data_IF_974602151459
#
_entry.id   IF_974602151459
#
_cell.length_a   1.000
_cell.length_b   1.000
_cell.length_c   1.000
_cell.angle_alpha   90.00
_cell.angle_beta   90.00
_cell.angle_gamma   90.00
#
_symmetry.space_group_name_H-M   'P 1'
#
loop_
_entity.id
_entity.type
_entity.pdbx_description
1 polymer ?
#
# COMPACT_ATOMS: atom_id res chain seq x y z
N UNK A 1 58.98 -14.47 -18.56
CA UNK A 1 57.80 -13.22 -18.87
C UNK A 1 56.78 -13.23 -19.33
N UNK A 2 55.96 -14.12 -18.93
CA UNK A 2 54.61 -14.80 -19.27
C UNK A 2 53.57 -13.76 -18.98
N UNK A 3 53.12 -12.92 -20.04
CA UNK A 3 52.13 -11.67 -20.06
C UNK A 3 50.75 -12.77 -20.03
N UNK A 4 49.89 -12.83 -19.21
CA UNK A 4 48.42 -13.41 -18.91
C UNK A 4 47.61 -12.46 -18.57
N UNK A 5 47.33 -11.59 -19.88
CA UNK A 5 45.80 -11.07 -19.76
C UNK A 5 45.05 -12.00 -19.13
N UNK A 6 43.66 -11.65 -18.21
CA UNK A 6 42.82 -12.40 -17.89
C UNK A 6 41.57 -11.71 -19.28
N UNK A 7 41.01 -12.68 -19.93
CA UNK A 7 39.97 -12.16 -20.36
C UNK A 7 38.54 -11.99 -19.72
N UNK A 8 38.19 -10.99 -20.25
CA UNK A 8 37.02 -10.07 -20.00
C UNK A 8 35.92 -11.30 -20.32
N UNK A 9 35.23 -11.96 -19.90
CA UNK A 9 34.11 -12.65 -20.50
C UNK A 9 32.70 -11.53 -20.32
N UNK A 10 32.49 -11.20 -21.68
CA UNK A 10 31.55 -10.59 -22.42
C UNK A 10 30.14 -11.61 -21.95
N UNK A 11 29.08 -11.18 -21.43
CA UNK A 11 27.53 -11.72 -21.06
C UNK A 11 27.21 -12.80 -22.99
N UNK A 12 27.63 -14.18 -22.59
CA UNK A 12 27.29 -14.29 -24.03
C UNK A 12 25.49 -14.68 -23.89
N UNK A 13 24.90 -14.35 -24.86
CA UNK A 13 23.45 -14.52 -25.44
C UNK A 13 23.11 -16.12 -25.80
N UNK A 14 22.42 -16.61 -24.63
CA UNK A 14 21.85 -17.96 -25.50
C UNK A 14 20.77 -17.35 -26.42
N UNK A 15 20.70 -17.72 -27.26
CA UNK A 15 19.58 -17.37 -27.76
C UNK A 15 18.12 -18.46 -27.95
N UNK A 16 16.49 -17.66 -27.78
CA UNK A 16 15.36 -18.27 -27.03
C UNK A 16 15.36 -19.54 -27.74
N UNK A 17 14.83 -20.86 -26.68
CA UNK A 17 14.50 -22.04 -27.35
C UNK A 17 13.35 -21.61 -27.11
N UNK A 18 12.33 -22.35 -27.95
CA UNK A 18 10.86 -22.26 -27.61
C UNK A 18 10.37 -23.67 -27.44
N UNK A 19 9.88 -23.48 -26.05
CA UNK A 19 9.55 -24.89 -25.32
C UNK A 19 8.06 -24.87 -25.21
N UNK A 20 7.14 -26.26 -26.14
CA UNK A 20 6.21 -26.36 -26.28
C UNK A 20 5.37 -25.49 -24.74
N UNK A 21 4.07 -25.66 -25.12
CA UNK A 21 2.65 -25.24 -23.74
C UNK A 21 2.15 -26.68 -23.16
N UNK A 22 2.27 -27.30 -22.04
CA UNK A 22 2.27 -28.11 -21.44
C UNK A 22 0.52 -27.60 -21.09
N UNK A 23 -0.59 -29.13 -21.40
CA UNK A 23 -1.79 -28.93 -21.43
C UNK A 23 -2.30 -28.19 -20.21
N UNK A 24 -3.51 -27.09 -20.52
CA UNK A 24 -4.33 -26.34 -19.08
C UNK A 24 -4.92 -27.57 -18.37
N UNK A 25 -5.09 -27.83 -16.56
CA UNK A 25 -5.43 -28.22 -16.20
C UNK A 25 -7.28 -27.16 -15.89
N UNK A 26 -8.06 -27.42 -16.57
CA UNK A 26 -9.40 -26.59 -16.33
C UNK A 26 -10.07 -26.99 -15.23
N UNK A 27 -9.71 -26.15 -13.68
CA UNK A 27 -10.58 -26.18 -12.85
C UNK A 27 -11.79 -25.23 -13.05
N UNK A 28 -12.90 -25.99 -13.82
CA UNK A 28 -14.22 -25.24 -13.68
C UNK A 28 -14.66 -24.42 -12.84
N UNK A 29 -14.39 -23.30 -12.26
CA UNK A 29 -15.11 -22.51 -11.78
C UNK A 29 -16.49 -22.13 -12.08
N UNK A 30 -17.59 -22.67 -11.74
CA UNK A 30 -18.83 -21.67 -11.96
C UNK A 30 -18.61 -21.08 -11.58
N UNK A 31 -18.76 -19.90 -12.53
CA UNK A 31 -19.50 -18.21 -12.26
C UNK A 31 -20.50 -18.18 -11.39
N UNK A 32 -20.60 -17.88 -10.02
CA UNK A 32 -21.51 -17.87 -9.04
C UNK A 32 -22.05 -15.94 -10.25
N UNK A 33 -23.44 -16.07 -10.11
CA UNK A 33 -23.93 -14.53 -10.63
C UNK A 33 -23.36 -13.43 -9.18
N UNK A 34 -23.33 -12.36 -9.46
CA UNK A 34 -22.72 -11.51 -9.08
C UNK A 34 -23.82 -11.11 -7.83
N UNK A 35 -22.62 -11.01 -6.63
CA UNK A 35 -23.94 -10.82 -5.70
C UNK A 35 -25.03 -9.63 -5.59
N UNK A 36 -26.20 -8.89 -5.33
CA UNK A 36 -26.99 -8.50 -5.95
C UNK A 36 -27.07 -6.95 -4.71
N UNK A 37 -26.69 -5.72 -4.74
CA UNK A 37 -26.64 -4.91 -3.77
C UNK A 37 -28.13 -5.03 -2.85
N UNK A 38 -28.32 -4.76 -1.80
CA UNK A 38 -29.21 -4.11 -0.53
C UNK A 38 -30.37 -4.06 -1.43
N UNK A 39 -31.86 -4.47 -1.23
CA UNK A 39 -32.75 -3.89 -1.45
C UNK A 39 -32.72 -2.42 -1.09
N UNK A 40 -33.20 -1.32 -1.97
CA UNK A 40 -33.67 -0.37 -1.80
C UNK A 40 -32.19 0.27 -2.12
N UNK A 41 -30.89 -0.13 -2.43
CA UNK A 41 -29.43 0.50 -3.10
C UNK A 41 -29.99 1.39 -4.44
N UNK A 42 -29.75 3.23 -4.64
CA UNK A 42 -29.64 3.74 -5.83
C UNK A 42 -29.02 2.81 -6.78
N UNK A 43 -29.65 3.25 -7.80
CA UNK A 43 -28.47 3.09 -9.24
C UNK A 43 -27.36 3.33 -9.14
N UNK A 44 -26.28 2.87 -9.55
CA UNK A 44 -24.48 3.70 -9.72
C UNK A 44 -24.57 5.12 -10.16
N UNK A 45 -25.30 5.60 -10.74
CA UNK A 45 -25.30 6.93 -11.38
C UNK A 45 -26.34 7.96 -10.54
N UNK A 46 -26.94 7.36 -9.37
CA UNK A 46 -27.32 7.87 -8.48
C UNK A 46 -26.29 8.27 -7.55
N UNK A 47 -25.61 6.93 -6.85
CA UNK A 47 -24.47 7.32 -5.82
C UNK A 47 -23.59 7.83 -6.37
N UNK A 48 -23.55 7.79 -7.96
CA UNK A 48 -22.00 8.48 -8.18
C UNK A 48 -22.72 10.61 -8.20
N UNK A 49 -23.33 10.50 -8.55
CA UNK A 49 -23.92 11.62 -8.64
C UNK A 49 -24.17 12.73 -6.67
N UNK A 50 -24.74 11.72 -5.73
CA UNK A 50 -23.80 11.79 -4.26
C UNK A 50 -22.35 12.22 -4.17
N UNK A 51 -21.60 10.97 -4.39
CA UNK A 51 -20.68 11.03 -4.60
C UNK A 51 -19.68 12.39 -4.93
N UNK A 52 -20.34 12.96 -6.12
CA UNK A 52 -19.63 14.17 -7.04
C UNK A 52 -20.18 15.27 -6.01
N UNK A 53 -21.18 15.11 -5.20
CA UNK A 53 -21.50 16.36 -4.41
C UNK A 53 -20.62 16.25 -2.95
N UNK A 54 -20.71 15.33 -2.76
CA UNK A 54 -19.30 15.10 -1.44
C UNK A 54 -18.40 15.99 -1.85
N UNK A 55 -17.83 15.21 -3.17
CA UNK A 55 -16.23 15.38 -3.81
C UNK A 55 -16.01 16.59 -4.52
N UNK A 56 -17.12 17.43 -3.99
CA UNK A 56 -17.51 18.95 -5.22
C UNK A 56 -16.45 20.07 -5.16
N UNK A 57 -15.98 20.14 -3.69
CA UNK A 57 -15.21 21.28 -3.42
C UNK A 57 -13.73 20.61 -3.38
N UNK A 58 -13.75 19.51 -3.10
CA UNK A 58 -12.12 19.02 -3.79
C UNK A 58 -12.06 19.06 -5.33
N UNK A 59 -12.99 18.79 -6.30
CA UNK A 59 -12.59 18.43 -7.08
C UNK A 59 -12.42 19.93 -8.19
N UNK A 60 -12.94 21.23 -7.27
CA UNK A 60 -13.26 22.54 -7.46
C UNK A 60 -11.40 22.73 -7.68
N UNK A 61 -10.91 22.59 -6.44
CA UNK A 61 -10.00 22.64 -6.18
C UNK A 61 -8.59 21.99 -7.16
N UNK A 62 -8.75 20.87 -6.99
CA UNK A 62 -8.83 19.93 -8.46
C UNK A 62 -8.08 20.75 -9.46
N UNK A 63 -9.33 20.83 -10.05
CA UNK A 63 -9.47 21.85 -11.46
C UNK A 63 -8.97 23.22 -11.72
N UNK A 64 -8.69 23.69 -10.53
CA UNK A 64 -8.06 25.02 -10.13
C UNK A 64 -6.26 24.66 -10.54
N UNK A 65 -6.07 23.54 -9.31
CA UNK A 65 -4.78 23.14 -9.36
C UNK A 65 -4.28 22.65 -11.32
N UNK A 66 -5.13 21.99 -11.72
CA UNK A 66 -4.45 21.49 -13.21
C UNK A 66 -4.72 23.01 -14.14
N UNK A 67 -5.58 23.99 -14.00
CA UNK A 67 -5.29 25.33 -14.56
C UNK A 67 -3.86 26.30 -14.13
N UNK A 68 -3.98 25.97 -13.09
CA UNK A 68 -2.75 26.57 -12.06
C UNK A 68 -1.24 26.83 -11.58
N UNK A 69 -1.28 24.89 -11.98
CA UNK A 69 -0.28 24.25 -11.52
C UNK A 69 0.99 23.93 -12.25
N UNK A 70 0.22 23.81 -13.80
CA UNK A 70 0.73 23.07 -14.26
C UNK A 70 2.26 22.89 -14.69
N UNK A 71 3.34 21.87 -14.84
CA UNK A 71 4.56 22.09 -15.02
C UNK A 71 5.16 23.17 -16.08
N UNK A 72 5.74 24.12 -15.90
CA UNK A 72 6.93 24.97 -16.38
C UNK A 72 6.23 25.86 -16.47
N UNK A 73 4.85 26.31 -15.11
CA UNK A 73 4.52 27.72 -14.81
C UNK A 73 4.90 28.20 -13.73
N UNK A 74 6.00 29.54 -13.09
CA UNK A 74 6.07 29.36 -12.07
C UNK A 74 5.20 30.01 -10.98
N UNK A 75 5.14 29.10 -9.64
CA UNK A 75 4.35 29.49 -8.65
C UNK A 75 3.45 27.88 -8.34
N UNK A 76 4.02 26.70 -8.62
CA UNK A 76 3.84 25.80 -8.30
C UNK A 76 4.80 25.15 -6.91
N UNK A 77 4.65 25.17 -5.44
CA UNK A 77 6.20 24.74 -4.88
C UNK A 77 4.69 24.35 -3.60
N UNK A 78 4.07 22.53 -4.37
CA UNK A 78 3.57 21.65 -2.53
C UNK A 78 4.92 21.55 -1.90
N UNK A 79 5.28 21.96 -0.52
CA UNK A 79 6.06 22.21 0.74
C UNK A 79 6.67 20.72 0.07
N UNK A 80 6.84 19.77 -0.83
CA UNK A 80 7.82 18.18 -0.96
C UNK A 80 7.23 17.53 -0.43
N UNK A 81 5.75 17.53 0.15
CA UNK A 81 5.10 16.71 1.61
C UNK A 81 3.94 16.22 0.85
N UNK A 82 3.48 16.66 -0.32
CA UNK A 82 1.59 16.58 -0.46
C UNK A 82 0.88 18.08 -0.31
N UNK A 83 1.91 18.51 0.99
CA UNK A 83 0.92 19.67 0.99
C UNK A 83 0.94 20.92 0.45
N UNK A 84 0.22 21.94 0.42
CA UNK A 84 0.00 23.18 -0.04
C UNK A 84 0.79 24.23 0.85
N UNK A 85 1.74 24.55 -0.22
CA UNK A 85 2.77 26.06 0.78
C UNK A 85 1.35 26.88 1.10
N UNK A 86 2.04 27.81 1.95
CA UNK A 86 0.77 29.00 2.14
C UNK A 86 0.95 29.94 1.10
N UNK A 87 1.96 30.26 0.14
CA UNK A 87 1.39 31.35 -0.82
C UNK A 87 0.41 30.70 -1.63
N UNK A 88 0.52 29.19 -2.08
CA UNK A 88 0.00 28.64 -3.09
C UNK A 88 -1.67 28.51 -2.71
N UNK A 89 -2.11 28.10 -1.12
CA UNK A 89 -2.81 27.95 -0.58
C UNK A 89 -3.66 29.62 -0.65
N UNK A 90 -2.91 30.70 -0.12
CA UNK A 90 -3.66 31.98 -0.15
C UNK A 90 -3.92 32.30 -1.85
N UNK A 91 -2.79 31.99 -3.10
CA UNK A 91 -3.35 32.23 -4.02
C UNK A 91 -4.61 31.81 -4.39
N UNK A 92 -5.12 30.02 -4.39
CA UNK A 92 -6.25 29.47 -4.53
C UNK A 92 -7.73 30.01 -3.60
N UNK A 93 -6.96 30.67 -2.58
CA UNK A 93 -8.44 30.95 -1.68
C UNK A 93 -8.86 32.35 -2.50
N UNK A 94 -7.82 33.05 -2.81
CA UNK A 94 -8.40 34.36 -3.42
C UNK A 94 -9.21 34.00 -4.64
N UNK A 95 -8.45 32.96 -5.69
CA UNK A 95 -9.36 32.75 -7.15
C UNK A 95 -10.13 32.13 -6.96
N UNK A 96 -10.53 30.98 -5.87
CA UNK A 96 -12.10 30.67 -5.92
C UNK A 96 -12.84 31.10 -4.82
N UNK A 97 -12.68 32.42 -4.08
CA UNK A 97 -13.23 32.90 -3.40
C UNK A 97 -13.44 32.00 -1.81
N UNK A 98 -12.77 30.91 -1.09
CA UNK A 98 -12.70 30.12 0.28
C UNK A 98 -11.08 31.10 0.78
N UNK A 99 -11.61 30.43 2.18
CA UNK A 99 -10.75 30.48 3.06
C UNK A 99 -9.43 29.48 2.60
N UNK A 100 -7.70 29.92 3.12
CA UNK A 100 -6.75 29.40 3.10
C UNK A 100 -6.94 27.90 3.85
N UNK A 101 -7.57 27.54 4.89
CA UNK A 101 -8.32 26.73 5.40
C UNK A 101 -9.05 25.67 4.87
N UNK A 102 -9.90 26.27 4.01
CA UNK A 102 -11.06 25.63 2.97
C UNK A 102 -10.14 25.01 2.34
N UNK A 103 -9.33 25.86 1.02
CA UNK A 103 -8.25 25.01 0.04
C UNK A 103 -7.71 24.11 0.26
N UNK A 104 -6.88 24.00 2.11
CA UNK A 104 -6.08 22.75 2.08
C UNK A 104 -6.65 21.83 2.69
N UNK A 105 -7.76 22.25 3.23
CA UNK A 105 -8.98 20.56 3.25
C UNK A 105 -9.21 19.88 2.38
N UNK A 106 -9.77 20.61 1.34
CA UNK A 106 -10.31 20.40 0.09
C UNK A 106 -9.25 20.09 -0.97
N UNK A 107 -7.60 20.23 -0.51
CA UNK A 107 -6.99 19.39 -1.25
C UNK A 107 -6.60 18.39 -0.50
N UNK A 108 -6.40 18.11 0.59
CA UNK A 108 -6.07 17.03 1.44
C UNK A 108 -7.47 15.68 0.65
N UNK A 109 -8.98 15.96 0.29
CA UNK A 109 -9.58 15.12 0.33
C UNK A 109 -9.27 14.90 -1.06
N UNK A 110 -8.92 16.16 -2.29
CA UNK A 110 -8.77 15.61 -3.34
C UNK A 110 -7.40 14.95 -3.58
N UNK A 111 -6.55 14.89 -2.80
CA UNK A 111 -5.59 13.67 -2.76
C UNK A 111 -6.10 12.64 -2.32
N UNK A 112 -6.42 12.39 -1.19
CA UNK A 112 -6.99 11.28 -0.58
C UNK A 112 -7.83 10.52 -1.30
N UNK A 113 -8.72 11.41 -2.11
CA UNK A 113 -9.60 10.78 -3.26
C UNK A 113 -9.04 10.56 -4.45
N UNK A 114 -7.38 10.39 -4.23
CA UNK A 114 -6.85 10.79 -5.99
C UNK A 114 -7.48 11.22 -7.09
N UNK A 115 -8.42 12.73 -7.19
CA UNK A 115 -8.44 13.76 -7.93
C UNK A 115 -7.32 14.63 -8.10
N UNK A 116 -6.29 14.55 -6.87
CA UNK A 116 -4.76 14.79 -7.28
C UNK A 116 -4.11 14.18 -7.37
N UNK A 117 -2.50 14.24 -7.84
CA UNK A 117 -1.34 13.27 -7.92
C UNK A 117 -0.20 14.24 -7.53
N UNK A 118 0.10 14.27 -6.38
CA UNK A 118 1.38 15.46 -6.51
C UNK A 118 2.20 14.34 -6.36
N UNK A 119 3.70 15.30 -6.76
CA UNK A 119 4.81 15.05 -7.94
C UNK A 119 6.12 15.58 -7.36
N UNK A 120 6.70 15.32 -6.49
CA UNK A 120 7.75 16.07 -5.94
C UNK A 120 7.20 17.43 -5.08
N UNK A 121 7.49 18.76 -6.38
CA UNK A 121 7.30 19.99 -6.05
C UNK A 121 5.94 20.34 -7.14
N UNK A 122 5.49 19.67 -8.03
CA UNK A 122 4.46 19.55 -8.77
C UNK A 122 3.02 18.85 -8.44
N UNK A 123 1.92 19.58 -9.15
CA UNK A 123 0.54 18.66 -8.61
C UNK A 123 0.01 18.62 -10.60
N UNK A 124 -0.31 17.16 -10.70
CA UNK A 124 -1.00 17.42 -11.62
C UNK A 124 -2.70 16.58 -11.28
N UNK A 125 -3.84 16.80 -12.63
CA UNK A 125 -5.22 16.05 -12.66
C UNK A 125 -4.61 14.67 -12.24
N UNK A 126 -5.29 14.17 -10.96
CA UNK A 126 -5.46 12.71 -10.93
C UNK A 126 -6.46 11.78 -12.39
N UNK A 127 -6.25 10.58 -12.91
CA UNK A 127 -6.98 9.88 -13.42
C UNK A 127 -8.81 10.28 -13.10
N UNK A 128 -8.98 9.90 -11.96
CA UNK A 128 -10.40 10.18 -11.90
C UNK A 128 -10.68 11.11 -11.79
N UNK A 129 -9.59 12.52 -11.86
CA UNK A 129 -10.64 13.84 -12.34
C UNK A 129 -10.71 14.18 -13.97
N UNK A 130 -9.22 13.73 -14.12
CA UNK A 130 -9.67 13.39 -15.87
C UNK A 130 -11.07 12.47 -16.31
N UNK A 131 -11.05 11.68 -15.81
CA UNK A 131 -12.89 10.74 -15.57
C UNK A 131 -13.68 11.53 -15.39
N UNK A 132 -13.88 12.52 -14.38
CA UNK A 132 -14.60 13.18 -13.16
C UNK A 132 -16.21 13.44 -14.22
N UNK A 133 -16.24 13.47 -15.07
CA UNK A 133 -17.70 13.99 -16.14
C UNK A 133 -18.21 12.86 -16.75
N UNK A 134 -17.49 11.53 -16.91
CA UNK A 134 -17.67 10.77 -18.02
C UNK A 134 -17.75 9.33 -17.42
N UNK A 135 -17.17 8.85 -16.11
CA UNK A 135 -17.21 7.49 -15.99
C UNK A 135 -17.49 7.93 -13.63
N UNK A 136 -18.84 7.42 -13.84
CA UNK A 136 -19.52 7.37 -12.66
C UNK A 136 -18.63 6.06 -11.93
N UNK A 137 -17.96 5.24 -12.49
CA UNK A 137 -17.19 4.17 -11.45
C UNK A 137 -16.20 4.75 -11.21
N UNK A 138 -15.21 5.84 -11.76
CA UNK A 138 -14.51 6.27 -11.60
C UNK A 138 -14.37 7.26 -9.91
N UNK A 139 -15.83 8.14 -10.10
CA UNK A 139 -16.33 8.36 -8.91
C UNK A 139 -16.37 7.88 -7.59
N UNK A 140 -17.21 6.51 -7.64
CA UNK A 140 -17.47 6.05 -6.52
C UNK A 140 -16.03 5.69 -6.35
N UNK A 141 -15.47 5.14 -6.82
CA UNK A 141 -13.83 4.45 -6.74
C UNK A 141 -12.79 5.69 -6.07
N UNK A 142 -12.83 7.35 -6.28
CA UNK A 142 -12.66 7.99 -5.54
C UNK A 142 -13.29 8.13 -4.25
N UNK A 143 -14.66 8.15 -4.12
CA UNK A 143 -15.41 8.62 -2.78
C UNK A 143 -14.81 7.18 -2.29
N UNK A 144 -14.97 5.81 -2.33
CA UNK A 144 -14.33 5.08 -1.11
C UNK A 144 -13.40 5.52 -0.80
N UNK A 145 -12.01 5.98 -1.70
CA UNK A 145 -10.86 5.82 -0.93
C UNK A 145 -10.80 6.73 0.14
N UNK A 146 -11.60 8.31 0.05
CA UNK A 146 -11.80 9.49 0.66
C UNK A 146 -12.63 8.65 2.10
N UNK A 147 -13.77 7.55 1.97
CA UNK A 147 -14.03 6.89 2.81
C UNK A 147 -13.07 6.40 3.77
N UNK A 148 -12.42 5.53 3.18
CA UNK A 148 -11.70 4.32 3.50
C UNK A 148 -10.17 5.09 4.31
N UNK A 149 -10.34 6.17 4.05
CA UNK A 149 -9.12 6.98 4.44
C UNK A 149 -9.89 8.30 5.54
N UNK A 150 -10.84 7.97 6.31
CA UNK A 150 -11.82 9.00 7.48
C UNK A 150 -11.23 9.37 8.25
N UNK A 151 -10.55 8.68 8.89
CA UNK A 151 -9.13 8.39 10.11
C UNK A 151 -8.17 9.91 9.64
N UNK A 152 -7.63 9.76 8.21
CA UNK A 152 -6.46 10.53 7.79
C UNK A 152 -7.32 12.06 7.88
N UNK A 153 -8.42 11.63 6.50
CA UNK A 153 -9.02 13.35 6.71
C UNK A 153 -9.54 14.21 7.76
N UNK A 154 -9.67 13.11 8.86
CA UNK A 154 -10.46 13.71 9.74
C UNK A 154 -10.02 13.79 11.35
N UNK A 155 -8.30 15.02 11.93
CA UNK A 155 -7.37 14.37 12.82
C UNK A 155 -8.02 13.90 13.95
N UNK A 156 -7.01 12.94 14.73
CA UNK A 156 -7.49 12.50 15.79
C UNK A 156 -7.22 14.17 17.12
N UNK A 157 -7.98 14.16 17.81
CA UNK A 157 -7.99 15.24 19.46
C UNK A 157 -6.75 14.79 19.97
N UNK A 158 -6.16 16.24 19.95
CA UNK A 158 -4.53 15.95 20.54
C UNK A 158 -4.60 15.75 21.86
N UNK A 159 -5.39 15.29 22.66
CA UNK A 159 -5.71 14.51 24.05
C UNK A 159 -5.69 13.17 24.25
N UNK A 160 -5.55 12.28 23.09
CA UNK A 160 -5.84 11.34 22.89
C UNK A 160 -4.49 10.19 23.22
N UNK A 161 -4.67 9.40 24.03
CA UNK A 161 -3.49 8.14 23.88
C UNK A 161 -3.44 7.48 21.99
N UNK A 162 -2.76 7.38 21.13
CA UNK A 162 -2.40 6.92 20.12
C UNK A 162 -2.95 5.39 19.87
N UNK A 163 -2.32 4.49 21.50
CA UNK A 163 -2.74 2.97 20.96
C UNK A 163 -4.84 3.22 20.90
N UNK A 164 -4.99 3.79 21.85
CA UNK A 164 -6.89 3.73 21.80
C UNK A 164 -7.41 4.21 20.55
N UNK A 165 -6.89 5.30 20.11
CA UNK A 165 -7.01 6.01 18.78
C UNK A 165 -6.89 4.70 17.59
N UNK A 166 -6.26 3.81 18.02
CA UNK A 166 -5.87 2.59 16.92
C UNK A 166 -6.83 1.45 17.35
N UNK A 167 -7.04 1.19 18.09
CA UNK A 167 -8.41 0.00 18.22
C UNK A 167 -9.32 0.38 17.67
N UNK A 168 -10.09 2.44 18.40
CA UNK A 168 -11.34 2.62 17.97
C UNK A 168 -11.41 2.06 16.41
N UNK A 169 -10.24 3.12 15.96
CA UNK A 169 -10.58 2.86 14.08
C UNK A 169 -10.13 1.53 13.57
N UNK A 170 -9.54 0.52 14.61
CA UNK A 170 -9.33 -0.97 14.12
C UNK A 170 -10.90 -1.63 13.87
N UNK A 171 -11.79 -0.90 15.42
CA UNK A 171 -13.03 -1.79 15.69
C UNK A 171 -14.05 -1.39 15.10
N UNK A 172 -13.90 0.00 13.83
CA UNK A 172 -15.09 0.65 12.99
C UNK A 172 -15.58 -0.21 11.98
N UNK A 173 -15.06 -1.10 11.35
CA UNK A 173 -15.34 -2.04 10.36
C UNK A 173 -16.48 -2.94 10.51
N UNK A 174 -16.56 -3.26 12.37
CA UNK A 174 -18.16 -4.06 12.62
C UNK A 174 -18.94 -3.26 12.86
N UNK A 175 -18.77 -1.99 13.34
CA UNK A 175 -19.68 -0.93 13.66
C UNK A 175 -20.20 -0.68 12.48
N UNK A 176 -19.70 -0.31 11.47
CA UNK A 176 -20.02 0.03 9.83
C UNK A 176 -21.39 -1.56 9.51
N UNK A 177 -20.84 -2.15 9.86
CA UNK A 177 -21.57 -3.59 9.46
C UNK A 177 -22.65 -3.90 10.23
N UNK A 178 -22.85 -3.22 12.13
CA UNK A 178 -23.68 -3.52 12.70
C UNK A 178 -24.96 -2.26 12.03
N UNK A 179 -24.35 -1.05 11.40
CA UNK A 179 -25.65 0.25 11.34
C UNK A 179 -25.87 -0.86 9.74
N UNK A 180 -25.53 -1.35 9.04
CA UNK A 180 -25.53 -1.57 7.84
C UNK A 180 -26.43 -2.80 7.78
N UNK A 181 -26.76 -3.73 8.97
CA UNK A 181 -27.84 -4.62 9.20
C UNK A 181 -29.07 -4.01 10.03
N UNK A 182 -28.51 -2.60 10.78
CA UNK A 182 -30.03 -2.22 11.21
C UNK A 182 -30.88 -1.55 10.41
N UNK A 183 -30.44 -1.64 9.10
CA UNK A 183 -30.94 -0.66 7.96
C UNK A 183 -31.92 0.36 8.15
N UNK A 184 -31.65 1.32 9.77
CA UNK A 184 -31.88 2.44 10.26
C UNK A 184 -31.32 3.27 11.20
N UNK A 185 -31.66 4.02 11.93
CA UNK A 185 -31.18 4.88 13.46
C UNK A 185 -30.76 4.37 14.20
N UNK A 186 -29.83 4.40 14.73
CA UNK A 186 -29.16 3.29 15.63
C UNK A 186 -29.01 4.49 16.82
N UNK A 187 -29.05 4.15 18.10
CA UNK A 187 -28.73 4.72 19.25
C UNK A 187 -26.43 4.62 19.63
N UNK A 188 -26.10 6.36 19.84
CA UNK A 188 -25.26 6.28 20.64
C UNK A 188 -24.85 5.17 21.51
N UNK A 189 -25.53 4.79 22.42
CA UNK A 189 -25.74 4.32 23.78
C UNK A 189 -25.14 2.41 23.00
N UNK A 190 -25.76 2.22 22.23
CA UNK A 190 -25.73 0.67 21.44
C UNK A 190 -24.61 0.62 20.63
N UNK A 191 -24.21 1.72 20.04
CA UNK A 191 -23.07 1.61 19.14
C UNK A 191 -21.57 1.85 20.00
N UNK A 192 -21.59 2.21 21.01
CA UNK A 192 -20.92 2.46 22.50
C UNK A 192 -20.49 0.88 23.35
N UNK A 193 -21.67 0.19 23.37
CA UNK A 193 -21.46 -1.14 23.90
C UNK A 193 -20.69 -1.91 22.92
N UNK A 194 -21.35 -1.75 22.07
CA UNK A 194 -20.33 -2.67 20.74
C UNK A 194 -18.68 -2.34 20.45
N UNK A 195 -18.51 -1.17 20.38
CA UNK A 195 -17.37 -0.93 20.50
C UNK A 195 -16.07 -1.30 21.61
N UNK A 196 -17.01 -0.84 23.02
CA UNK A 196 -16.07 -1.49 24.05
C UNK A 196 -16.06 -3.16 23.93
N UNK A 197 -16.85 -3.75 23.92
CA UNK A 197 -17.15 -5.20 23.81
C UNK A 197 -15.77 -5.31 22.31
N UNK A 198 -16.12 -5.17 20.80
CA UNK A 198 -14.84 -5.19 19.70
C UNK A 198 -13.58 -5.06 20.37
N UNK A 199 -13.26 -3.29 21.33
CA UNK A 199 -12.27 -3.10 21.33
C UNK A 199 -11.30 -4.11 22.43
N UNK A 200 -12.28 -4.54 23.78
CA UNK A 200 -12.05 -5.82 24.63
C UNK A 200 -11.95 -7.48 23.85
N UNK A 201 -12.21 -7.48 23.22
CA UNK A 201 -11.80 -8.67 21.85
C UNK A 201 -10.13 -8.65 21.17
N UNK A 202 -10.19 -7.31 20.21
CA UNK A 202 -8.47 -6.53 20.32
C UNK A 202 -7.93 -6.43 20.90
N UNK A 203 -7.89 -6.39 22.19
CA UNK A 203 -7.26 -6.54 23.26
C UNK A 203 -6.56 -7.86 24.02
N UNK A 204 -7.58 -8.78 23.25
CA UNK A 204 -7.79 -10.11 24.00
C UNK A 204 -6.56 -11.10 23.20
N UNK A 205 -7.38 -11.04 21.63
CA UNK A 205 -7.00 -11.29 20.66
C UNK A 205 -5.01 -10.89 20.45
N UNK A 206 -4.50 -9.65 21.15
CA UNK A 206 -3.37 -9.30 20.82
C UNK A 206 -2.44 -10.12 21.90
N UNK A 207 -3.30 -10.65 23.12
CA UNK A 207 -2.36 -11.05 24.72
C UNK A 207 -2.32 -12.95 23.95
N UNK A 208 -3.01 -13.44 23.21
CA UNK A 208 -3.31 -14.86 22.43
C UNK A 208 -1.49 -14.69 22.08
N UNK A 209 -0.12 -15.52 23.14
CA UNK A 209 1.24 -15.32 23.18
C UNK A 209 1.75 -16.65 22.11
N UNK A 210 2.48 -16.40 21.48
CA UNK A 210 2.56 -17.31 20.22
C UNK A 210 3.46 -18.54 20.90
N UNK A 211 3.68 -19.47 20.81
CA UNK A 211 4.20 -20.71 21.29
C UNK A 211 5.46 -20.97 21.44
N UNK A 212 6.38 -19.89 22.26
CA UNK A 212 8.47 -19.95 22.58
C UNK A 212 8.42 -19.15 22.91
N UNK A 213 10.01 -18.96 23.84
CA UNK A 213 10.26 -18.44 25.17
C UNK A 213 10.37 -16.85 24.66
N UNK A 214 9.60 -16.31 25.47
CA UNK A 214 9.87 -14.84 25.16
C UNK A 214 10.41 -13.95 26.63
N UNK A 215 10.63 -12.88 26.62
CA UNK A 215 11.09 -12.15 28.27
C UNK A 215 9.56 -11.89 28.45
N UNK A 216 9.66 -11.94 29.97
CA UNK A 216 8.42 -10.91 30.35
C UNK A 216 7.46 -10.15 29.92
N UNK A 217 6.58 -9.93 29.58
CA UNK A 217 5.50 -9.01 29.47
C UNK A 217 5.70 -8.11 30.66
N UNK A 218 5.93 -6.46 30.02
CA UNK A 218 6.06 -5.83 30.52
C UNK A 218 4.72 -4.99 30.37
N UNK A 219 3.86 -4.83 31.73
CA UNK A 219 2.48 -3.90 31.72
C UNK A 219 2.60 -2.31 31.52
N UNK A 220 2.32 -1.73 29.54
CA UNK A 220 2.38 -0.67 29.85
C UNK A 220 1.03 -0.21 30.17
N UNK A 221 0.61 0.68 31.31
CA UNK A 221 -0.26 0.93 31.83
C UNK A 221 -0.66 2.67 31.15
N UNK A 222 -1.85 2.22 30.12
CA UNK A 222 -2.42 3.10 28.90
C UNK A 222 -3.75 3.04 28.82
N UNK A 223 -3.48 2.33 27.77
CA UNK A 223 -4.68 2.13 27.28
C UNK A 223 -5.96 1.53 27.42
N UNK A 224 -5.67 0.78 28.71
CA UNK A 224 -6.98 0.12 29.38
C UNK A 224 -7.95 0.99 29.47
N UNK A 225 -7.64 1.96 30.24
CA UNK A 225 -8.64 2.95 30.83
C UNK A 225 -9.25 4.26 30.24
N UNK A 226 -8.30 4.17 29.05
CA UNK A 226 -9.44 5.15 27.92
C UNK A 226 -10.83 5.10 28.14
N UNK A 227 -11.84 6.41 27.72
CA UNK A 227 -12.92 6.63 27.65
C UNK A 227 -13.10 6.20 26.66
N UNK A 228 -13.90 5.30 25.91
CA UNK A 228 -14.36 5.53 24.37
C UNK A 228 -14.86 6.38 23.99
N UNK A 229 -16.45 6.67 24.63
CA UNK A 229 -17.70 7.83 24.39
C UNK A 229 -16.95 8.57 23.46
N UNK A 230 -15.40 9.39 23.94
CA UNK A 230 -15.18 10.86 23.12
C UNK A 230 -14.74 10.08 21.69
N UNK A 231 -13.86 9.00 21.67
CA UNK A 231 -13.42 8.57 20.65
C UNK A 231 -14.39 7.91 19.43
N UNK A 232 -15.64 7.27 20.05
CA UNK A 232 -17.05 6.92 19.02
C UNK A 232 -17.62 8.78 18.51
N UNK A 233 -17.55 9.44 19.73
CA UNK A 233 -17.91 11.13 18.97
C UNK A 233 -17.30 11.39 17.57
N UNK A 234 -16.09 10.84 17.76
CA UNK A 234 -14.89 11.70 17.20
C UNK A 234 -15.03 10.75 15.34
N UNK A 235 -15.08 9.04 15.98
CA UNK A 235 -14.96 8.61 14.71
C UNK A 235 -16.69 8.78 14.30
N UNK A 236 -17.80 8.82 14.70
CA UNK A 236 -19.30 9.05 13.65
C UNK A 236 -19.09 10.57 13.27
N UNK A 237 -18.36 11.17 13.80
CA UNK A 237 -18.32 12.91 13.09
C UNK A 237 -17.27 12.67 12.44
N UNK A 238 -16.32 11.77 11.77
CA UNK A 238 -15.25 11.73 11.15
C UNK A 238 -15.94 11.05 9.82
N UNK A 239 -16.63 9.76 9.87
CA UNK A 239 -17.68 9.27 9.16
C UNK A 239 -18.41 9.90 8.40
N UNK A 240 -19.15 10.89 9.41
CA UNK A 240 -20.33 12.02 8.67
C UNK A 240 -19.44 13.03 7.72
N UNK A 241 -18.40 13.78 7.76
CA UNK A 241 -17.75 14.48 6.96
C UNK A 241 -17.01 14.08 5.89
N UNK A 242 -16.89 12.80 5.40
CA UNK A 242 -16.97 11.85 4.61
C UNK A 242 -18.29 11.64 3.93
N UNK A 243 -19.49 11.76 4.21
CA UNK A 243 -21.22 11.73 3.78
C UNK A 243 -21.16 10.21 4.29
N UNK A 244 -20.63 9.26 4.73
CA UNK A 244 -20.93 7.77 4.96
C UNK A 244 -22.13 7.65 5.68
N UNK A 245 -22.42 8.56 7.10
CA UNK A 245 -23.78 8.07 7.72
C UNK A 245 -23.99 9.95 7.66
N UNK A 246 -25.36 10.05 8.50
CA UNK A 246 -25.79 10.96 9.27
C UNK A 246 -25.01 10.97 10.85
N UNK A 247 -25.34 12.04 11.59
CA UNK A 247 -25.05 11.89 12.85
C UNK A 247 -25.71 13.27 13.50
N UNK A 248 -26.99 12.80 14.00
CA UNK A 248 -27.90 13.69 15.01
C UNK A 248 -28.76 13.23 15.82
N UNK A 249 -29.11 14.00 17.11
CA UNK A 249 -29.86 13.70 17.85
C UNK A 249 -29.54 12.38 18.81
N UNK A 250 -28.01 12.15 18.68
CA UNK A 250 -26.93 11.16 19.52
C UNK A 250 -28.11 9.50 19.07
N UNK A 251 -28.06 9.66 17.30
CA UNK A 251 -27.82 8.32 16.49
C UNK A 251 -27.04 8.63 15.18
N UNK A 252 -26.85 7.78 14.98
CA UNK A 252 -25.90 7.37 13.87
C UNK A 252 -26.78 7.10 12.39
N UNK A 253 -26.81 7.31 11.28
CA UNK A 253 -27.85 6.30 10.26
C UNK A 253 -26.73 5.91 8.78
N UNK A 254 -26.61 4.79 8.18
CA UNK A 254 -25.68 5.26 6.99
C UNK A 254 -26.38 6.14 6.04
N UNK A 255 -25.91 6.83 5.12
CA UNK A 255 -26.23 7.24 3.93
C UNK A 255 -26.63 6.48 3.04
N UNK A 256 -27.27 6.12 1.98
CA UNK A 256 -27.36 5.34 0.87
C UNK A 256 -26.02 5.17 -0.12
N UNK A 257 -24.84 6.47 0.40
CA UNK A 257 -23.64 5.75 -0.46
C UNK A 257 -22.97 5.28 0.61
N UNK A 258 -22.66 5.25 1.65
CA UNK A 258 -21.88 4.32 2.99
C UNK A 258 -22.60 3.61 2.88
N UNK A 259 -23.77 2.81 2.87
CA UNK A 259 -24.72 1.35 2.86
C UNK A 259 -24.32 0.89 1.94
N UNK A 260 -23.87 1.58 0.62
CA UNK A 260 -23.39 0.66 -0.68
C UNK A 260 -21.79 0.38 -0.85
N UNK A 261 -21.43 1.41 0.22
CA UNK A 261 -19.81 1.37 0.36
C UNK A 261 -19.67 -0.06 1.65
N UNK A 262 -20.14 -0.13 2.71
CA UNK A 262 -20.12 -0.91 3.72
C UNK A 262 -20.37 -2.39 2.77
N UNK A 263 -21.71 -2.25 2.10
CA UNK A 263 -22.22 -3.85 1.43
C UNK A 263 -21.38 -3.82 0.28
N UNK A 264 -20.24 -3.85 -0.82
CA UNK A 264 -19.06 -3.85 -1.32
C UNK A 264 -18.23 -4.10 -0.51
N UNK A 265 -17.89 -3.38 1.03
CA UNK A 265 -16.71 -4.43 1.78
C UNK A 265 -17.37 -5.69 2.06
N UNK A 266 -18.25 -6.03 2.78
CA UNK A 266 -19.08 -6.82 3.14
C UNK A 266 -19.12 -8.22 1.83
N UNK A 267 -19.19 -7.69 0.91
CA UNK A 267 -19.39 -8.45 -0.67
C UNK A 267 -17.76 -9.00 -0.86
N UNK A 268 -16.68 -7.93 -1.14
CA UNK A 268 -15.32 -8.67 -0.99
C UNK A 268 -14.94 -9.32 0.04
N UNK A 269 -15.39 -9.39 1.82
CA UNK A 269 -15.04 -9.78 2.86
C UNK A 269 -15.67 -11.27 2.56
N UNK A 270 -16.73 -11.63 2.04
CA UNK A 270 -17.90 -12.70 1.60
C UNK A 270 -16.83 -13.41 0.40
N UNK A 271 -16.40 -12.97 -0.32
CA UNK A 271 -15.70 -13.36 -1.41
C UNK A 271 -14.43 -13.56 -1.24
N UNK A 272 -13.69 -12.83 -0.37
CA UNK A 272 -12.23 -13.25 0.16
C UNK A 272 -12.12 -14.34 1.02
N UNK A 273 -13.52 -14.73 2.02
CA UNK A 273 -13.39 -15.83 3.08
C UNK A 273 -13.71 -17.34 2.29
N UNK A 274 -14.54 -17.15 1.02
CA UNK A 274 -14.64 -18.14 -0.11
C UNK A 274 -13.16 -18.53 -0.94
N UNK A 275 -12.01 -17.53 -0.88
CA UNK A 275 -10.87 -17.98 -1.45
C UNK A 275 -10.34 -18.95 -1.17
N UNK A 276 -9.86 -20.16 -1.98
CA UNK A 276 -8.72 -21.19 -1.33
C UNK A 276 -7.30 -20.71 -0.66
N UNK A 277 -7.18 -19.60 -0.46
CA UNK A 277 -6.18 -19.20 -0.17
C UNK A 277 -6.43 -18.56 1.78
N UNK A 278 -7.65 -18.52 1.67
CA UNK A 278 -8.35 -17.75 3.28
C UNK A 278 -7.57 -16.73 3.74
N UNK A 279 -6.89 -16.29 3.24
CA UNK A 279 -6.10 -15.08 3.90
C UNK A 279 -6.29 -13.74 4.70
N UNK A 280 -7.59 -13.52 4.35
CA UNK A 280 -8.51 -12.70 4.81
C UNK A 280 -8.02 -11.99 6.80
N UNK A 281 -8.27 -12.82 7.50
CA UNK A 281 -7.70 -13.12 9.22
C UNK A 281 -6.50 -12.72 9.25
N UNK A 282 -5.44 -13.89 8.46
CA UNK A 282 -4.37 -13.58 8.89
C UNK A 282 -3.59 -11.99 8.85
N UNK A 283 -2.35 -12.21 9.45
CA UNK A 283 -0.83 -11.38 9.07
C UNK A 283 -0.80 -10.61 8.02
N UNK A 284 -0.75 -9.41 7.24
CA UNK A 284 0.18 -8.94 6.63
C UNK A 284 0.97 -10.24 6.06
N UNK A 285 2.28 -10.10 6.76
CA UNK A 285 3.19 -11.17 6.27
C UNK A 285 3.07 -12.89 6.12
N UNK A 286 1.60 -13.11 6.66
CA UNK A 286 1.27 -14.37 6.60
C UNK A 286 0.41 -14.54 5.26
N UNK A 287 -0.43 -13.44 4.57
CA UNK A 287 -1.46 -13.12 3.29
C UNK A 287 -0.30 -12.66 2.66
N UNK A 288 0.89 -12.31 2.60
CA UNK A 288 1.93 -12.03 1.72
C UNK A 288 2.90 -13.48 1.00
N UNK A 289 2.70 -14.23 2.57
CA UNK A 289 3.48 -15.56 2.39
C UNK A 289 2.49 -16.67 1.33
N UNK A 290 1.48 -16.29 1.64
CA UNK A 290 0.42 -17.00 0.78
C UNK A 290 -0.18 -17.03 -0.55
N UNK A 291 0.13 -15.55 -0.87
CA UNK A 291 0.09 -14.72 -2.27
C UNK A 291 1.66 -15.34 -3.25
N UNK A 292 2.55 -15.77 -2.21
CA UNK A 292 3.89 -16.13 -3.20
C UNK A 292 3.53 -16.40 -4.54
N UNK A 293 2.96 -17.33 -4.21
CA UNK A 293 3.11 -18.67 -5.41
C UNK A 293 1.57 -18.34 -6.40
N UNK A 294 0.90 -17.09 -6.12
CA UNK A 294 0.12 -16.61 -7.11
C UNK A 294 0.13 -15.97 -8.27
N UNK A 295 -0.52 -15.78 -9.20
CA UNK A 295 -0.31 -15.13 -10.30
C UNK A 295 -0.49 -13.54 -9.65
N UNK A 296 -0.08 -12.29 -10.39
CA UNK A 296 0.19 -10.94 -9.92
C UNK A 296 -1.58 -10.46 -10.10
N UNK A 297 -2.19 -11.30 -10.61
CA UNK A 297 -3.73 -10.30 -10.96
C UNK A 297 -4.62 -11.53 -9.80
N UNK A 298 -4.03 -12.98 -9.01
CA UNK A 298 -4.78 -13.33 -8.49
C UNK A 298 -4.64 -12.70 -6.58
N UNK A 299 -3.06 -12.39 -6.50
CA UNK A 299 -2.31 -12.11 -5.68
C UNK A 299 -2.89 -10.52 -4.89
N UNK A 300 -3.07 -9.44 -6.45
CA UNK A 300 -3.87 -8.58 -6.27
C UNK A 300 -5.62 -8.68 -5.71
N UNK A 301 -6.24 -9.78 -5.99
CA UNK A 301 -7.55 -9.80 -5.60
C UNK A 301 -7.07 -10.20 -4.24
N UNK A 302 -6.67 -11.18 -3.49
CA UNK A 302 -6.05 -10.87 -1.95
C UNK A 302 -5.78 -10.08 -1.24
N UNK A 303 -5.44 -9.59 -2.42
CA UNK A 303 -4.46 -7.98 -1.42
C UNK A 303 -5.85 -6.83 -1.09
N UNK A 304 -6.79 -6.69 -2.10
CA UNK A 304 -8.07 -5.94 -2.10
C UNK A 304 -8.88 -6.68 -1.06
N UNK A 305 -8.83 -8.23 -0.49
CA UNK A 305 -9.69 -8.95 0.01
C UNK A 305 -9.36 -8.33 1.29
N UNK A 306 -8.13 -9.25 1.56
CA UNK A 306 -7.36 -8.47 3.37
C UNK A 306 -7.19 -6.90 3.56
N UNK A 307 -7.52 -5.88 2.39
CA UNK A 307 -7.70 -4.91 2.72
C UNK A 307 -9.14 -4.74 3.02
N UNK A 308 -9.96 -5.10 2.17
CA UNK A 308 -11.24 -4.95 2.74
C UNK A 308 -12.07 -5.06 4.17
N UNK A 309 -11.40 -6.04 4.87
CA UNK A 309 -11.40 -6.48 6.27
C UNK A 309 -10.86 -5.86 7.32
N UNK A 310 -10.20 -4.70 7.17
CA UNK A 310 -8.79 -3.83 8.11
C UNK A 310 -9.41 -2.10 7.99
N UNK A 311 -8.72 -1.88 8.13
CA UNK A 311 -8.87 0.04 8.42
C UNK A 311 -7.55 0.03 7.62
N UNK A 312 -7.04 1.55 6.61
CA UNK A 312 -6.34 1.29 5.75
C UNK A 312 -4.66 1.74 6.83
N UNK A 313 -4.74 1.95 7.29
CA UNK A 313 -4.18 3.10 8.37
C UNK A 313 -3.51 1.63 8.96
N UNK A 314 -3.87 0.69 9.49
CA UNK A 314 -3.48 -0.54 10.57
C UNK A 314 -2.84 -1.07 9.60
N UNK A 315 -3.91 -1.50 8.08
CA UNK A 315 -2.93 -2.22 6.92
C UNK A 315 -1.80 -1.77 6.55
N UNK A 316 -1.85 -0.24 6.37
CA UNK A 316 -0.16 0.13 5.72
C UNK A 316 0.52 -0.14 6.85
N UNK A 317 0.40 -0.05 7.96
CA UNK A 317 1.62 -0.17 8.92
C UNK A 317 2.00 -1.45 9.31
N UNK A 318 0.82 -2.62 8.80
CA UNK A 318 1.25 -3.95 9.01
C UNK A 318 2.06 -4.66 7.52
N UNK A 319 1.63 -3.69 6.48
CA UNK A 319 2.39 -3.59 5.47
C UNK A 319 3.74 -3.65 5.38
N UNK A 320 3.88 -2.21 6.04
CA UNK A 320 5.39 -1.89 6.04
C UNK A 320 6.53 -3.12 7.41
N UNK A 321 5.78 -2.85 8.04
CA UNK A 321 6.74 -4.05 9.30
C UNK A 321 6.84 -5.42 8.51
N UNK A 322 5.78 -5.49 7.75
CA UNK A 322 6.27 -6.94 6.64
C UNK A 322 7.26 -6.71 6.09
N UNK A 323 7.18 -5.72 5.16
CA UNK A 323 8.53 -5.42 4.34
C UNK A 323 9.49 -4.91 5.44
N UNK A 324 9.82 -4.91 6.85
CA UNK A 324 10.66 -4.91 7.42
C UNK A 324 11.42 -5.95 7.82
N UNK A 325 10.70 -7.04 7.66
CA UNK A 325 11.27 -8.50 8.02
C UNK A 325 12.35 -8.93 7.14
N UNK A 326 13.00 -10.17 7.27
CA UNK A 326 14.34 -10.14 6.84
C UNK A 326 13.91 -11.05 4.97
N UNK A 327 12.45 -11.42 5.03
CA UNK A 327 12.19 -11.98 3.66
C UNK A 327 11.67 -11.27 2.41
N UNK A 328 13.00 -10.65 1.32
CA UNK A 328 13.33 -9.93 0.36
C UNK A 328 11.95 -10.28 -0.66
N UNK A 329 11.45 -11.56 -0.90
CA UNK A 329 10.28 -11.75 -1.09
C UNK A 329 8.90 -10.80 -0.91
N UNK A 330 8.73 -11.38 0.67
CA UNK A 330 7.70 -10.16 1.33
C UNK A 330 8.01 -8.52 1.12
N UNK A 331 8.82 -8.34 1.63
CA UNK A 331 9.35 -7.53 1.03
C UNK A 331 8.92 -6.29 0.13
N UNK A 332 9.20 -6.91 -1.46
CA UNK A 332 8.46 -6.65 -2.66
C UNK A 332 7.41 -6.51 -2.57
N UNK A 333 6.40 -7.91 -2.16
CA UNK A 333 5.15 -8.43 -2.04
C UNK A 333 4.40 -7.08 -1.41
N UNK A 334 4.84 -6.58 -0.17
CA UNK A 334 4.13 -5.08 0.86
C UNK A 334 4.29 -4.13 0.13
N UNK A 335 5.16 -3.69 -0.72
CA UNK A 335 4.86 -2.88 -1.63
C UNK A 335 4.37 -2.84 -2.92
N UNK A 336 4.14 -4.57 -3.83
CA UNK A 336 2.87 -4.07 -4.19
C UNK A 336 1.47 -4.07 -4.02
N UNK A 337 1.39 -4.77 -2.16
CA UNK A 337 0.21 -4.29 -1.73
C UNK A 337 0.16 -3.01 -1.62
N UNK A 338 1.30 -2.45 -1.03
CA UNK A 338 0.47 -0.33 -0.89
C UNK A 338 0.58 0.10 -2.30
N UNK A 339 0.75 0.01 -3.30
CA UNK A 339 0.00 -0.11 -4.46
C UNK A 339 -1.61 -0.06 -5.09
N UNK A 340 -2.20 -1.42 -3.89
CA UNK A 340 -3.48 -1.58 -4.00
C UNK A 340 -3.90 -0.42 -3.42
N UNK A 341 -3.26 0.01 -1.94
CA UNK A 341 -3.91 1.52 -0.82
C UNK A 341 -3.96 2.35 -1.78
N UNK A 342 -2.83 2.82 -2.54
CA UNK A 342 -2.66 4.41 -3.17
C UNK A 342 -1.95 5.59 -2.26
N UNK A 343 -2.88 6.99 -2.51
CA UNK A 343 -2.67 8.12 -2.31
C UNK A 343 -2.52 7.91 -0.08
N UNK A 344 -3.55 6.79 0.33
CA UNK A 344 -3.52 7.00 2.00
C UNK A 344 -2.37 6.77 2.43
N UNK A 345 -1.38 5.33 1.87
CA UNK A 345 -0.05 4.72 1.67
C UNK A 345 1.09 5.49 1.96
N UNK A 346 0.84 7.10 1.24
CA UNK A 346 2.22 7.78 0.67
C UNK A 346 3.02 8.48 1.79
N UNK A 347 2.22 8.77 3.05
CA UNK A 347 3.03 9.49 3.71
C UNK A 347 3.67 8.44 4.87
N UNK A 348 3.72 7.38 4.93
CA UNK A 348 4.17 5.67 5.92
C UNK A 348 5.55 5.75 4.76
N UNK A 349 5.12 5.87 3.33
CA UNK A 349 6.00 5.10 2.38
C UNK A 349 7.11 5.83 1.96
N UNK A 350 6.62 7.42 2.82
CA UNK A 350 8.00 8.51 2.79
C UNK A 350 8.62 8.40 3.44
N UNK A 351 8.19 8.40 5.00
CA UNK A 351 8.84 7.96 5.80
C UNK A 351 10.07 7.14 6.06
N UNK A 352 9.53 5.89 5.21
CA UNK A 352 10.37 4.56 4.95
C UNK A 352 11.16 4.55 4.29
N UNK A 353 11.22 6.08 3.11
CA UNK A 353 12.42 6.11 2.32
C UNK A 353 14.00 6.28 2.73
N UNK A 354 13.68 6.57 3.63
CA UNK A 354 15.28 7.15 4.44
C UNK A 354 15.80 5.59 5.00
N UNK A 355 14.91 4.46 5.33
CA UNK A 355 15.20 2.97 5.99
C UNK A 355 15.85 2.35 4.72
N UNK A 356 17.10 1.53 4.66
CA UNK A 356 18.27 1.36 4.27
C UNK A 356 17.49 0.15 3.58
N UNK A 357 17.18 -0.76 3.83
CA UNK A 357 16.27 -1.88 3.50
C UNK A 357 14.95 -2.02 2.95
N UNK A 358 14.36 -0.51 2.78
CA UNK A 358 13.20 -0.07 2.32
C UNK A 358 13.32 0.83 1.25
N UNK A 359 14.13 1.47 0.98
CA UNK A 359 14.69 2.89 0.13
C UNK A 359 14.39 2.82 -1.06
N UNK A 360 14.60 1.10 -1.17
CA UNK A 360 14.80 1.38 -3.12
C UNK A 360 13.15 0.91 -3.50
N UNK A 361 12.20 0.34 -2.58
CA UNK A 361 11.43 0.22 -3.09
C UNK A 361 9.77 1.48 -2.62
N UNK A 362 10.44 2.14 -1.42
CA UNK A 362 9.96 3.46 -1.32
C UNK A 362 9.94 4.03 -2.47
N UNK A 363 11.17 4.61 -2.97
CA UNK A 363 11.57 5.33 -3.95
C UNK A 363 10.46 4.75 -5.16
N UNK A 364 10.34 3.72 -5.64
CA UNK A 364 9.88 2.86 -7.05
C UNK A 364 8.85 2.99 -6.94
N UNK A 365 8.39 3.12 -5.54
CA UNK A 365 6.67 3.18 -5.30
C UNK A 365 6.39 4.73 -5.40
N UNK A 366 6.85 5.73 -4.90
CA UNK A 366 6.86 7.12 -4.75
C UNK A 366 6.86 7.73 -6.27
N UNK A 367 7.77 7.06 -7.25
CA UNK A 367 8.24 7.22 -8.11
C UNK A 367 6.85 7.35 -8.98
N UNK A 368 6.34 5.78 -9.01
CA UNK A 368 4.95 5.21 -9.17
C UNK A 368 3.71 6.06 -9.13
N UNK A 369 3.52 6.34 -8.00
CA UNK A 369 2.40 7.06 -7.15
C UNK A 369 2.15 8.45 -7.85
N UNK A 370 3.44 9.45 -7.99
CA UNK A 370 4.07 10.37 -8.80
C UNK A 370 3.50 10.28 -9.87
N UNK A 371 3.16 9.32 -10.22
CA UNK A 371 2.25 9.13 -12.01
C UNK A 371 3.85 9.04 -12.94
N UNK A 372 5.30 8.69 -12.60
CA UNK A 372 6.25 7.93 -13.35
C UNK A 372 5.66 6.81 -14.27
N UNK A 373 5.88 6.59 -15.51
CA UNK A 373 5.95 5.35 -15.96
C UNK A 373 6.62 3.66 -15.43
N UNK A 374 5.54 2.81 -14.96
CA UNK A 374 5.95 1.70 -14.40
C UNK A 374 7.35 1.31 -14.58
N UNK A 375 7.24 1.23 -16.03
CA UNK A 375 8.78 0.84 -16.88
C UNK A 375 9.93 2.11 -16.92
N UNK A 376 9.44 3.04 -16.63
CA UNK A 376 10.92 4.25 -16.29
C UNK A 376 10.99 4.49 -14.94
N UNK A 377 10.29 3.77 -13.78
CA UNK A 377 10.59 4.40 -12.60
C UNK A 377 11.90 3.70 -11.86
N UNK A 378 12.33 2.61 -12.46
CA UNK A 378 13.89 2.32 -12.22
C UNK A 378 14.82 3.57 -12.36
N UNK A 379 14.76 4.71 -13.44
CA UNK A 379 15.61 5.95 -13.42
C UNK A 379 15.71 6.80 -12.23
N UNK A 380 14.74 6.31 -11.15
CA UNK A 380 14.85 7.51 -9.74
C UNK A 380 16.03 7.04 -9.08
N UNK A 381 16.65 5.53 -9.26
CA UNK A 381 17.45 4.84 -8.48
C UNK A 381 18.71 5.40 -8.66
N UNK A 382 19.66 5.58 -7.67
CA UNK A 382 20.85 5.91 -7.96
C UNK A 382 21.57 4.29 -8.52
N UNK A 383 22.71 4.41 -8.25
CA UNK A 383 23.44 3.08 -8.93
C UNK A 383 23.78 2.22 -7.97
N UNK A 384 23.71 2.80 -6.54
CA UNK A 384 23.96 1.91 -5.69
C UNK A 384 22.74 1.41 -4.91
N UNK A 385 21.75 1.82 -4.75
CA UNK A 385 20.64 1.45 -4.44
C UNK A 385 19.32 0.69 -5.54
N UNK A 386 20.27 0.95 -7.21
CA UNK A 386 19.72 -0.13 -8.02
C UNK A 386 20.17 -1.42 -7.98
N UNK A 387 21.71 -1.46 -7.50
CA UNK A 387 22.41 -2.71 -7.39
C UNK A 387 21.83 -3.72 -5.85
N UNK A 388 21.32 -2.72 -4.85
CA UNK A 388 21.00 -3.02 -3.33
C UNK A 388 19.68 -3.68 -3.89
N UNK A 389 18.75 -3.58 -4.72
CA UNK A 389 17.73 -4.09 -5.03
C UNK A 389 17.65 -5.61 -6.15
N UNK A 390 19.05 -5.20 -6.79
CA UNK A 390 18.95 -6.35 -7.64
C UNK A 390 19.66 -7.98 -6.65
N UNK A 391 20.07 -6.95 -5.76
CA UNK A 391 20.64 -8.30 -4.57
C UNK A 391 19.49 -8.65 -4.16
N UNK A 392 18.59 -7.78 -3.40
CA UNK A 392 17.67 -8.36 -2.46
C UNK A 392 16.22 -8.79 -3.53
N UNK A 393 16.17 -8.40 -5.41
CA UNK A 393 15.41 -9.61 -6.11
C UNK A 393 16.28 -10.70 -6.08
N UNK A 394 17.78 -11.32 -6.09
CA UNK A 394 18.27 -12.37 -6.04
C UNK A 394 18.20 -13.05 -5.13
N UNK A 395 17.70 -12.63 -3.61
CA UNK A 395 17.71 -13.50 -2.68
C UNK A 395 16.16 -13.82 -2.43
N UNK A 396 15.12 -13.40 -2.80
CA UNK A 396 14.18 -13.90 -3.21
C UNK A 396 14.10 -14.76 -4.22
N UNK A 397 14.98 -14.62 -5.31
CA UNK A 397 14.52 -15.62 -6.55
C UNK A 397 15.05 -17.74 -5.87
N UNK A 398 16.80 -16.86 -5.02
CA UNK A 398 17.66 -17.75 -4.25
C UNK A 398 16.60 -18.50 -3.26
N UNK A 399 15.81 -17.94 -2.43
CA UNK A 399 15.03 -18.30 -1.38
C UNK A 399 13.39 -19.22 -1.89
N UNK A 400 13.19 -18.39 -2.99
CA UNK A 400 11.60 -18.67 -3.18
C UNK A 400 11.43 -19.07 -4.81
N UNK A 401 11.94 -18.76 -5.49
CA UNK A 401 12.49 -19.33 -6.94
C UNK A 401 13.51 -20.57 -7.54
N UNK A 402 13.07 -21.05 -8.71
CA UNK A 402 13.84 -21.89 -9.22
C UNK A 402 15.32 -21.41 -9.90
N UNK A 403 16.39 -22.60 -9.44
CA UNK A 403 17.65 -22.20 -9.83
C UNK A 403 17.94 -21.65 -10.98
N UNK A 404 17.17 -21.83 -12.36
CA UNK A 404 17.33 -21.01 -13.15
C UNK A 404 16.96 -19.83 -13.72
N UNK A 405 16.00 -19.12 -12.50
CA UNK A 405 15.47 -17.99 -12.79
C UNK A 405 16.67 -17.17 -12.22
N UNK A 406 17.47 -17.34 -11.02
CA UNK A 406 18.37 -16.62 -10.41
C UNK A 406 19.63 -16.98 -11.00
N UNK A 407 19.77 -17.39 -12.25
CA UNK A 407 20.73 -17.38 -13.47
C UNK A 407 20.42 -16.42 -14.38
N UNK A 408 19.35 -16.44 -14.74
CA UNK A 408 18.28 -15.78 -15.75
C UNK A 408 18.40 -14.35 -15.21
N UNK A 409 18.39 -14.14 -13.58
CA UNK A 409 18.89 -12.60 -13.42
C UNK A 409 19.80 -12.54 -13.10
N UNK A 410 21.28 -13.06 -13.32
CA UNK A 410 22.86 -12.88 -13.82
C UNK A 410 22.72 -11.96 -14.66
N UNK A 411 21.38 -12.12 -15.73
CA UNK A 411 21.66 -11.57 -17.19
C UNK A 411 20.69 -10.24 -17.40
N UNK A 412 20.21 -10.15 -16.13
CA UNK A 412 19.78 -8.63 -16.08
C UNK A 412 20.65 -7.68 -15.15
N UNK A 413 21.76 -7.85 -15.15
CA UNK A 413 22.62 -7.15 -14.33
C UNK A 413 23.27 -6.14 -15.03
N UNK A 414 22.83 -4.86 -14.09
CA UNK A 414 24.14 -3.84 -15.03
C UNK A 414 25.00 -3.37 -15.17
N UNK A 415 25.59 -4.41 -14.95
CA UNK A 415 27.15 -4.28 -15.55
C UNK A 415 27.32 -5.02 -16.57
N UNK A 416 28.23 -4.56 -17.25
CA UNK A 416 28.71 -5.22 -18.72
C UNK A 416 29.60 -6.42 -18.61
N UNK A 417 30.42 -6.51 -17.55
CA UNK A 417 30.83 -7.28 -16.99
C UNK A 417 30.99 -7.92 -15.97
N UNK A 418 31.30 -9.48 -15.35
CA UNK A 418 31.20 -10.32 -14.48
C UNK A 418 31.94 -9.33 -13.32
N UNK A 419 33.46 -9.24 -13.50
CA UNK A 419 33.75 -8.92 -12.46
C UNK A 419 33.89 -7.21 -11.75
N UNK A 420 33.18 -6.34 -12.46
CA UNK A 420 32.84 -5.08 -12.61
C UNK A 420 31.37 -5.66 -11.32
N UNK A 421 30.38 -6.12 -12.07
CA UNK A 421 29.14 -7.00 -10.99
C UNK A 421 29.68 -7.44 -9.43
N UNK A 422 30.52 -8.13 -9.66
CA UNK A 422 30.70 -8.85 -8.24
C UNK A 422 32.18 -8.06 -7.34
N UNK A 423 32.40 -6.73 -8.18
CA UNK A 423 33.30 -5.52 -7.21
C UNK A 423 31.74 -4.72 -6.76
N UNK A 424 30.68 -4.51 -7.07
CA UNK A 424 29.85 -3.47 -6.92
C UNK A 424 28.97 -4.10 -6.22
N UNK A 425 28.64 -5.66 -6.67
CA UNK A 425 27.60 -6.43 -4.90
C UNK A 425 28.52 -6.54 -3.79
N UNK A 426 29.82 -6.42 -4.13
CA UNK A 426 30.12 -6.58 -2.75
C UNK A 426 30.19 -5.65 -2.05
N UNK A 427 30.36 -3.83 -2.27
CA UNK A 427 30.44 -2.52 -2.10
C UNK A 427 28.97 -2.42 -1.46
N UNK A 428 28.08 -3.01 -1.76
CA UNK A 428 26.47 -2.63 -1.80
C UNK A 428 26.42 -2.42 -0.55
N UNK A 429 26.92 -3.39 0.18
CA UNK A 429 26.49 -3.40 2.01
C UNK A 429 25.02 -4.25 2.18
N UNK A 430 24.50 -5.48 1.20
CA UNK A 430 22.99 -5.72 1.17
C UNK A 430 23.73 -7.28 2.04
N UNK A 431 22.88 -7.45 3.22
CA UNK A 431 23.13 -8.15 4.47
C UNK A 431 22.69 -9.44 4.03
N UNK A 432 22.06 -10.07 2.57
CA UNK A 432 22.23 -11.02 1.83
C UNK A 432 23.31 -11.51 1.00
N UNK A 433 23.80 -10.23 1.00
CA UNK A 433 25.21 -10.68 -0.23
C UNK A 433 25.78 -11.97 -0.76
N UNK A 434 26.17 -12.46 0.88
CA UNK A 434 26.95 -13.89 0.95
C UNK A 434 26.42 -15.13 0.61
N UNK A 435 24.75 -14.84 0.74
CA UNK A 435 23.98 -15.90 0.32
C UNK A 435 23.38 -16.13 -0.81
N UNK A 436 23.38 -14.89 -1.45
CA UNK A 436 22.85 -14.74 -3.31
C UNK A 436 23.84 -15.06 -3.77
N UNK A 437 25.61 -14.59 -3.66
CA UNK A 437 26.78 -15.19 -4.17
C UNK A 437 26.68 -16.66 -3.83
N UNK A 438 26.91 -17.43 -2.81
CA UNK A 438 26.70 -18.88 -2.71
C UNK A 438 25.58 -19.84 -3.54
N UNK A 439 24.26 -18.78 -3.94
CA UNK A 439 23.12 -19.53 -4.33
C UNK A 439 23.90 -19.41 -5.94
N UNK A 440 23.97 -18.42 -6.34
CA UNK A 440 24.53 -18.27 -7.86
C UNK A 440 25.46 -19.38 -8.21
N UNK A 441 26.83 -19.45 -7.36
CA UNK A 441 28.08 -20.27 -7.93
C UNK A 441 27.42 -21.49 -7.89
N UNK A 442 25.79 -22.03 -6.86
CA UNK A 442 25.43 -23.41 -7.31
C UNK A 442 24.79 -23.48 -8.20
N UNK A 443 24.03 -22.90 -8.75
CA UNK A 443 23.26 -22.36 -9.49
C UNK A 443 23.55 -22.59 -11.38
N UNK A 444 24.62 -21.73 -11.19
CA UNK A 444 25.26 -21.05 -12.18
C UNK A 444 26.01 -22.58 -13.36
N UNK A 445 25.64 -22.36 -14.39
CA UNK A 445 26.48 -24.09 -15.32
C UNK A 445 27.51 -23.99 -15.83
N UNK A 446 28.32 -22.55 -16.00
CA UNK A 446 29.88 -22.43 -16.01
C UNK A 446 30.75 -22.46 -15.01
N UNK A 447 31.72 -23.35 -14.97
CA UNK A 447 32.28 -23.74 -13.88
C UNK A 447 33.07 -23.00 -13.39
N UNK A 448 33.95 -21.83 -14.57
CA UNK A 448 34.51 -21.19 -13.91
C UNK A 448 33.86 -19.74 -14.01
N UNK A 449 32.98 -19.57 -14.16
CA UNK A 449 31.83 -17.76 -13.27
C UNK A 449 31.51 -18.80 -11.95
N UNK A 450 31.25 -20.10 -11.70
CA UNK A 450 30.89 -20.50 -10.14
C UNK A 450 31.83 -19.83 -9.72
N UNK A 451 33.34 -20.56 -9.94
CA UNK A 451 34.50 -20.32 -8.72
C UNK A 451 34.58 -18.99 -8.79
N UNK A 452 34.48 -17.83 -9.35
CA UNK A 452 34.75 -16.93 -9.82
C UNK A 452 33.58 -16.11 -8.34
N UNK A 453 32.61 -16.35 -8.63
CA UNK A 453 31.30 -16.02 -7.43
C UNK A 453 31.72 -16.90 -6.69
N UNK A 454 31.92 -17.43 -6.03
CA UNK A 454 32.47 -18.41 -4.89
C UNK A 454 34.04 -17.78 -4.33
N UNK A 455 34.59 -17.35 -4.93
CA UNK A 455 35.50 -16.36 -4.35
C UNK A 455 34.82 -14.90 -3.83
N UNK A 456 34.07 -14.57 -4.38
CA UNK A 456 33.80 -12.84 -4.14
C UNK A 456 33.00 -13.11 -3.07
N UNK A 457 32.24 -14.42 -2.71
CA UNK A 457 31.24 -14.98 -1.41
C UNK A 457 32.48 -14.83 -0.45
N UNK A 458 33.55 -15.55 -0.46
CA UNK A 458 34.73 -15.97 0.56
C UNK A 458 35.45 -14.56 0.44
N UNK A 459 34.91 -13.74 -0.47
CA UNK A 459 36.10 -12.25 -0.05
C UNK A 459 35.34 -11.40 1.63
N UNK A 460 34.34 -11.24 0.75
CA UNK A 460 32.85 -10.45 1.15
C UNK A 460 32.95 -11.14 2.80
N UNK A 461 32.53 -12.72 3.12
CA UNK A 461 32.72 -13.34 4.67
C UNK A 461 34.27 -12.92 5.50
N UNK A 462 35.51 -12.91 4.77
CA UNK A 462 36.65 -12.34 5.10
C UNK A 462 36.97 -11.02 5.62
N UNK A 463 35.91 -9.85 4.82
CA UNK A 463 36.12 -9.01 4.68
C UNK A 463 34.90 -7.79 6.28
N UNK A 464 34.49 -8.72 6.40
CA UNK A 464 33.55 -8.33 7.29
C UNK A 464 33.71 -8.28 8.62
N UNK A 465 34.55 -7.76 9.20
CA UNK A 465 35.37 -8.08 11.15
C UNK A 465 35.42 -6.37 10.86
#
# INVERSE_FOLDING_TARGET
MTSRNPRDSRLRLVGPRTLAAAPRAAVTQRRRPAPRPPEGTPPPVELARMARAVLADAARVAHWADAALRPGREGANPDGKGTLSAATAERAAADLGLTPDQVRHDWDTARLAGLVEVHGDSARPGWRLRAWNRDDSAVLRGWVAFFDAWSIAYPEPEDREPAAVAEVVSAMPQVLSFLQLSAGPVPVEQLLDLLEQRVTELRTERCEVPYGPQPEPSPEPGAEDTPLAPLLDWSLRALASVGALTYDDAQATLTPLGSWAVWVKLEQICVAAQSPAGNIEVSAEDMLRGCAQLRPNAARAEYRAWLAARPVGGAVTELIDAARGEDALIRGLAFEALRVVGAPAEPDVRTVADETPLRPYALLWLAVHDGADPEDAHEVLTREEATWLWVDTAAAVADHGEAPLLVRHLESAVQPTVPALLAEVRAVGHPRTVQVLVALAAAHPDPALAKAVRRAAFQVHTGGS
#
